data_IF_806899578049
#
_entry.id   IF_806899578049
#
_cell.length_a   1.000
_cell.length_b   1.000
_cell.length_c   1.000
_cell.angle_alpha   90.00
_cell.angle_beta   90.00
_cell.angle_gamma   90.00
#
_symmetry.space_group_name_H-M   'P 1'
#
loop_
_entity.id
_entity.type
_entity.pdbx_description
1 polymer ?
#
# COMPACT_ATOMS: atom_id res chain seq x y z
N UNK A 1 -13.16 0.96 -32.93
CA UNK A 1 -13.31 0.13 -31.82
C UNK A 1 -11.66 -0.06 -31.20
N UNK A 2 -11.51 0.60 -30.34
CA UNK A 2 -9.96 0.65 -29.40
C UNK A 2 -9.92 -0.63 -28.57
N UNK A 3 -9.83 -1.55 -28.43
CA UNK A 3 -9.39 -2.58 -27.88
C UNK A 3 -8.22 -2.49 -26.88
N UNK A 4 -8.59 -1.19 -25.95
CA UNK A 4 -7.55 -0.20 -25.07
C UNK A 4 -7.22 -1.55 -23.86
N UNK A 5 -6.87 -2.82 -24.15
CA UNK A 5 -5.92 -3.23 -23.31
C UNK A 5 -4.66 -2.76 -23.07
N UNK A 6 -3.96 -1.39 -22.61
CA UNK A 6 -3.38 -0.87 -22.04
C UNK A 6 -2.75 -1.83 -20.93
N UNK A 7 -2.15 -3.23 -21.63
CA UNK A 7 -1.10 -4.46 -20.47
C UNK A 7 -0.18 -2.84 -19.93
N UNK A 8 -0.94 -2.63 -18.73
CA UNK A 8 0.14 -1.73 -17.79
C UNK A 8 1.12 -2.50 -17.70
N UNK A 9 2.24 -2.39 -17.55
CA UNK A 9 3.58 -3.29 -17.33
C UNK A 9 3.60 -2.80 -15.46
N UNK A 10 2.75 -4.08 -14.95
CA UNK A 10 3.11 -4.03 -13.27
C UNK A 10 4.39 -4.67 -13.47
N UNK A 11 5.27 -4.33 -12.40
CA UNK A 11 6.57 -4.44 -11.75
C UNK A 11 6.80 -3.92 -10.45
N UNK A 12 7.63 -4.95 -9.51
CA UNK A 12 8.18 -4.07 -8.31
C UNK A 12 8.44 -3.16 -8.39
N UNK A 13 9.28 -2.61 -9.32
CA UNK A 13 10.24 -1.66 -9.69
C UNK A 13 9.26 -0.43 -9.92
N UNK A 14 8.13 -0.63 -10.55
CA UNK A 14 7.64 1.17 -10.56
C UNK A 14 6.61 1.01 -8.94
N UNK A 15 5.91 -0.34 -8.58
CA UNK A 15 5.73 0.10 -6.90
C UNK A 15 7.07 0.43 -5.80
N UNK A 16 7.99 0.24 -6.38
CA UNK A 16 9.12 1.06 -5.43
C UNK A 16 9.75 2.61 -5.88
N UNK A 17 9.23 2.76 -7.10
CA UNK A 17 8.87 4.28 -7.14
C UNK A 17 8.10 4.90 -6.85
N UNK A 18 7.06 4.46 -6.89
CA UNK A 18 5.58 4.92 -6.02
C UNK A 18 5.75 4.95 -4.54
N UNK A 19 6.31 4.52 -3.82
CA UNK A 19 7.27 4.44 -2.67
C UNK A 19 7.94 5.47 -2.26
N UNK A 20 8.83 5.37 -3.33
CA UNK A 20 9.63 6.77 -3.34
C UNK A 20 9.38 8.31 -3.30
N UNK A 21 8.33 7.87 -3.92
CA UNK A 21 7.38 9.11 -4.65
C UNK A 21 6.14 9.64 -3.28
N UNK A 22 6.39 8.87 -2.50
CA UNK A 22 5.19 8.66 -1.20
C UNK A 22 3.78 8.29 -1.79
N UNK A 23 3.68 7.91 -2.77
CA UNK A 23 1.97 7.16 -3.59
C UNK A 23 1.89 5.77 -2.55
N UNK A 24 1.99 5.39 -1.38
CA UNK A 24 1.77 4.56 -0.99
C UNK A 24 0.66 3.89 -1.01
N UNK A 25 -0.28 4.30 -1.69
CA UNK A 25 -1.70 3.32 -2.29
C UNK A 25 -1.63 2.44 -3.73
N UNK A 26 -1.13 3.29 -4.38
CA UNK A 26 -0.36 3.08 -5.73
C UNK A 26 0.59 1.67 -5.97
N UNK A 27 1.34 1.72 -4.82
CA UNK A 27 2.29 0.95 -4.89
C UNK A 27 1.56 -0.33 -3.92
N UNK A 28 0.72 -0.28 -3.08
CA UNK A 28 -0.03 -1.40 -2.46
C UNK A 28 -1.17 -2.06 -3.51
N UNK A 29 -1.50 -1.11 -4.55
CA UNK A 29 -2.37 -1.39 -5.41
C UNK A 29 -1.57 -2.72 -6.41
N UNK A 30 0.16 -2.30 -6.94
CA UNK A 30 0.60 -3.05 -7.66
C UNK A 30 1.01 -4.35 -6.82
N UNK A 31 1.54 -4.34 -5.80
CA UNK A 31 2.24 -5.17 -4.88
C UNK A 31 0.97 -6.31 -5.13
N UNK A 32 -0.10 -5.80 -4.82
CA UNK A 32 -1.53 -6.99 -4.66
C UNK A 32 -1.97 -7.51 -5.90
N UNK A 33 -1.81 -6.75 -7.13
CA UNK A 33 -1.67 -7.64 -8.48
C UNK A 33 -0.34 -8.34 -8.55
N UNK A 34 0.73 -7.77 -8.07
CA UNK A 34 2.30 -9.35 -8.31
C UNK A 34 1.80 -10.51 -6.85
N UNK A 35 1.38 -10.30 -6.17
CA UNK A 35 1.16 -11.42 -5.43
C UNK A 35 0.22 -12.35 -5.51
N UNK A 36 -1.14 -11.49 -6.60
CA UNK A 36 -1.92 -12.79 -6.80
C UNK A 36 -1.54 -13.03 -8.19
N UNK A 37 -0.72 -12.00 -9.28
CA UNK A 37 0.09 -13.34 -10.26
C UNK A 37 0.87 -14.15 -10.05
N UNK A 38 1.65 -13.79 -8.88
CA UNK A 38 2.94 -14.56 -8.83
C UNK A 38 2.29 -15.60 -7.06
N UNK A 39 1.47 -16.32 -7.07
CA UNK A 39 1.05 -16.47 -5.95
C UNK A 39 2.54 -17.43 -5.45
N UNK A 40 3.22 -18.24 -5.80
CA UNK A 40 4.60 -18.60 -5.40
C UNK A 40 5.64 -17.88 -4.82
N UNK A 41 5.17 -16.80 -5.11
CA UNK A 41 6.41 -15.52 -4.49
C UNK A 41 6.01 -14.92 -3.04
N UNK A 42 6.56 -15.74 -2.19
CA UNK A 42 6.56 -15.10 -0.68
C UNK A 42 7.16 -14.04 -0.87
N UNK A 43 7.92 -13.22 -1.84
CA UNK A 43 8.43 -11.86 -1.04
C UNK A 43 7.46 -10.87 -1.53
N UNK A 44 6.27 -10.91 -2.75
CA UNK A 44 5.22 -10.28 -2.82
C UNK A 44 4.24 -9.99 -2.26
N UNK A 45 3.96 -11.27 -1.40
CA UNK A 45 2.68 -11.30 -1.02
C UNK A 45 3.11 -10.44 0.95
N UNK A 46 4.40 -10.90 0.89
CA UNK A 46 4.70 -10.50 2.34
C UNK A 46 4.93 -8.29 2.26
N UNK A 47 5.31 -8.35 1.37
CA UNK A 47 5.39 -7.02 0.93
C UNK A 47 4.26 -6.07 0.96
N UNK A 48 3.10 -6.74 0.22
CA UNK A 48 1.99 -6.25 -0.12
C UNK A 48 0.94 -6.20 1.21
N UNK A 49 1.33 -7.31 2.32
CA UNK A 49 1.14 -7.41 3.63
C UNK A 49 1.38 -6.22 4.50
N UNK A 50 3.06 -6.15 4.43
CA UNK A 50 3.22 -4.45 5.39
C UNK A 50 3.09 -3.69 4.51
N UNK A 51 3.04 -3.31 3.53
CA UNK A 51 2.77 -2.02 2.97
C UNK A 51 1.01 -1.84 3.32
N UNK A 52 0.26 -2.54 3.27
CA UNK A 52 -1.05 -2.54 3.47
C UNK A 52 -1.33 -2.03 5.15
N UNK A 53 -0.36 -2.81 5.63
CA UNK A 53 -0.36 -2.21 7.13
C UNK A 53 0.04 -0.70 7.70
N UNK A 54 0.98 -0.62 6.43
CA UNK A 54 1.71 1.01 6.97
C UNK A 54 0.24 1.97 6.39
N UNK A 55 -0.31 1.38 5.24
CA UNK A 55 -1.82 2.02 5.14
C UNK A 55 -2.78 2.55 5.96
N UNK A 56 -2.72 1.59 6.25
CA UNK A 56 -3.80 1.47 7.46
C UNK A 56 -3.27 2.46 8.78
N UNK A 57 -2.14 2.40 9.08
CA UNK A 57 -1.70 3.39 10.51
C UNK A 57 -1.46 4.91 9.64
N UNK A 58 -0.90 5.24 8.49
CA UNK A 58 -0.88 6.56 8.21
C UNK A 58 -2.35 6.77 8.37
N UNK A 59 -3.73 6.16 7.76
CA UNK A 59 -5.10 6.68 8.13
C UNK A 59 -5.80 6.52 9.14
N UNK A 60 -5.05 5.95 10.20
CA UNK A 60 -5.87 6.39 11.91
C UNK A 60 -5.72 8.00 12.21
N UNK A 61 -6.51 8.50 12.01
CA UNK A 61 -6.79 9.68 12.37
C UNK A 61 -6.19 9.88 13.89
N UNK A 62 -5.19 10.69 14.67
CA UNK A 62 -4.51 11.05 15.35
C UNK A 62 -5.74 11.34 16.57
N UNK A 63 -6.57 10.91 16.83
CA UNK A 63 -7.63 10.56 17.67
C UNK A 63 -7.19 10.12 19.36
N UNK A 64 -6.17 9.41 19.60
CA UNK A 64 -5.30 9.26 20.61
C UNK A 64 -4.24 10.62 21.54
N UNK A 65 -4.34 11.52 20.53
CA UNK A 65 -4.05 12.79 20.97
C UNK A 65 -4.59 13.26 21.91
N UNK A 66 -5.90 13.17 21.96
CA UNK A 66 -7.14 14.13 22.73
C UNK A 66 -7.45 13.41 24.02
N UNK A 67 -7.93 12.07 24.24
CA UNK A 67 -8.28 11.67 25.03
C UNK A 67 -7.51 11.34 26.28
N UNK A 68 -6.00 11.41 26.22
CA UNK A 68 -5.72 12.03 27.48
C UNK A 68 -5.15 13.36 28.18
N UNK A 69 -6.16 14.55 27.64
CA UNK A 69 -6.16 15.55 28.26
C UNK A 69 -7.39 15.76 29.37
N UNK A 70 -7.17 16.14 30.95
CA UNK A 70 -7.65 16.57 31.80
C UNK A 70 -9.08 15.01 32.75
N UNK A 71 -7.94 14.54 33.42
CA UNK A 71 -8.53 14.16 35.13
C UNK A 71 -7.77 15.44 35.62
N UNK A 72 -7.70 15.46 36.95
CA UNK A 72 -7.14 16.40 37.91
C UNK A 72 -7.35 18.03 37.38
N UNK A 73 -8.67 18.61 38.74
CA UNK A 73 -8.97 18.67 39.65
C UNK A 73 -10.53 18.50 39.56
#
# INVERSE_FOLDING_TARGET
>A
MVDKNERRIITATLADIYLQQGYLEKAVEIYEKLSKNEPDNDFYRKRWAALKKELKEKQKPAIFKKILTKKIW
#
